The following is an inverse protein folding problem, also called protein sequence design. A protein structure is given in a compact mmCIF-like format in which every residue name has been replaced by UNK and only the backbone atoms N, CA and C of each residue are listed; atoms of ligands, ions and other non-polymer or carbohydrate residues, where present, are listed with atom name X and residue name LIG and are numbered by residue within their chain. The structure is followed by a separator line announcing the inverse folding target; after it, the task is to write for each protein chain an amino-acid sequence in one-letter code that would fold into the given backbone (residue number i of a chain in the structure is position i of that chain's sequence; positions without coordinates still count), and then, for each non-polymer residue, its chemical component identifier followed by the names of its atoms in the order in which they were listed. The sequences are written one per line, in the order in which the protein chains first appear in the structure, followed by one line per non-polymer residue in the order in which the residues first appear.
data_IF_687980261844
#
_entry.id   IF_687980261844
#
_cell.length_a   1.000
_cell.length_b   1.000
_cell.length_c   1.000
_cell.angle_alpha   90.00
_cell.angle_beta   90.00
_cell.angle_gamma   90.00
#
_symmetry.space_group_name_H-M   'P 1'
#
loop_
_entity.id
_entity.type
_entity.pdbx_description
1 polymer ?
#
# COMPACT_ATOMS: atom_id res chain seq x y z
N UNK A 1 -26.59 -17.36 -4.88
CA UNK A 1 -26.66 -16.01 -4.98
C UNK A 1 -26.50 -15.14 -2.94
N UNK A 2 -25.34 -14.96 -3.08
CA UNK A 2 -24.64 -15.19 -2.29
C UNK A 2 -24.72 -13.17 -1.61
N UNK A 3 -25.46 -13.71 -0.20
CA UNK A 3 -25.90 -12.11 0.44
C UNK A 3 -24.79 -11.42 0.50
N UNK A 4 -24.89 -9.68 0.07
CA UNK A 4 -24.08 -8.82 -0.04
C UNK A 4 -23.65 -8.71 1.37
N UNK A 5 -22.42 -8.05 1.70
CA UNK A 5 -22.02 -8.01 3.37
C UNK A 5 -22.73 -7.25 3.86
N UNK A 6 -23.07 -6.93 5.05
CA UNK A 6 -23.50 -5.57 5.57
C UNK A 6 -22.64 -4.50 5.11
N UNK A 7 -21.31 -4.74 5.30
CA UNK A 7 -20.36 -3.63 4.97
C UNK A 7 -20.45 -3.29 3.34
N UNK A 8 -20.83 -3.71 2.71
CA UNK A 8 -20.74 -2.76 1.31
C UNK A 8 -22.22 -2.66 0.77
N UNK A 9 -23.52 -2.16 2.46
CA UNK A 9 -24.16 -1.27 2.49
C UNK A 9 -23.95 0.10 2.99
N UNK A 10 -22.23 0.02 3.83
CA UNK A 10 -21.81 1.46 4.16
C UNK A 10 -21.71 2.25 3.63
N UNK A 11 -21.79 3.48 3.66
CA UNK A 11 -20.94 4.52 3.10
C UNK A 11 -19.74 4.51 2.10
N UNK A 12 -19.30 4.98 1.19
CA UNK A 12 -18.27 4.43 0.52
C UNK A 12 -16.62 4.98 1.33
N UNK A 13 -17.32 5.86 2.37
CA UNK A 13 -16.31 6.80 3.28
C UNK A 13 -15.42 5.45 4.32
N UNK A 14 -17.09 5.63 5.16
CA UNK A 14 -16.79 3.97 5.87
C UNK A 14 -15.86 3.06 5.46
N UNK A 15 -15.95 2.40 4.20
CA UNK A 15 -15.51 1.22 3.63
C UNK A 15 -13.97 1.66 3.34
N UNK A 16 -13.36 2.46 2.80
CA UNK A 16 -12.32 3.39 2.60
C UNK A 16 -11.33 3.56 3.34
N UNK A 17 -12.58 4.05 4.71
CA UNK A 17 -11.21 4.28 6.13
C UNK A 17 -11.16 2.64 6.52
N UNK A 18 -11.87 2.03 6.32
CA UNK A 18 -11.56 0.31 6.89
C UNK A 18 -11.00 -0.27 6.61
N UNK A 19 -10.70 -0.37 5.20
CA UNK A 19 -9.81 -0.71 3.87
C UNK A 19 -8.18 -0.31 4.54
N UNK A 20 -8.19 1.24 4.95
CA UNK A 20 -6.82 1.50 5.38
C UNK A 20 -6.20 0.71 6.70
N UNK A 21 -7.80 0.73 7.58
CA UNK A 21 -7.29 0.60 8.97
C UNK A 21 -6.79 -0.83 9.06
N UNK A 22 -7.17 -1.39 8.17
CA UNK A 22 -7.00 -3.18 8.37
C UNK A 22 -5.60 -3.39 7.73
N UNK A 23 -5.05 -2.71 6.64
CA UNK A 23 -3.86 -2.69 5.67
C UNK A 23 -2.57 -1.84 7.19
N UNK A 24 -3.33 -1.21 7.94
CA UNK A 24 -2.10 -0.56 8.94
C UNK A 24 -2.14 -1.41 9.96
N UNK A 25 -2.99 -2.32 10.45
CA UNK A 25 -3.10 -2.99 11.66
C UNK A 25 -3.59 -4.36 11.72
N UNK A 26 -2.43 -5.20 10.55
CA UNK A 26 -2.45 -6.50 10.17
C UNK A 26 -2.57 -7.37 11.45
N UNK A 27 -2.17 -7.34 12.64
CA UNK A 27 -2.16 -7.98 14.27
C UNK A 27 -3.95 -8.13 14.83
N UNK A 28 -4.42 -7.08 14.24
CA UNK A 28 -5.79 -6.85 15.11
C UNK A 28 -7.03 -7.94 14.47
N UNK A 29 -7.52 -8.57 15.84
CA UNK A 29 -8.34 -10.03 15.43
C UNK A 29 -9.83 -9.26 15.18
N UNK A 30 -10.82 -10.25 14.51
CA UNK A 30 -11.72 -9.67 13.88
C UNK A 30 -12.53 -9.04 14.71
N UNK A 31 -12.34 -9.36 16.51
CA UNK A 31 -13.26 -8.84 17.20
C UNK A 31 -12.89 -7.15 17.79
N UNK A 32 -11.22 -6.93 17.49
CA UNK A 32 -11.30 -5.65 17.09
C UNK A 32 -11.56 -4.57 16.01
N UNK A 33 -11.54 -5.47 14.52
CA UNK A 33 -12.58 -4.96 13.65
C UNK A 33 -14.04 -4.23 14.27
N UNK A 34 -14.53 -5.32 14.84
CA UNK A 34 -16.38 -4.81 15.31
C UNK A 34 -16.34 -3.90 16.14
N UNK A 35 -15.20 -3.75 17.40
CA UNK A 35 -15.15 -3.11 17.96
C UNK A 35 -14.89 -1.07 17.32
N UNK A 36 -13.87 -1.65 16.28
CA UNK A 36 -13.83 0.03 15.89
C UNK A 36 -14.89 0.26 14.70
N UNK A 37 -15.78 -0.39 14.06
CA UNK A 37 -17.21 -0.30 13.62
C UNK A 37 -18.01 -0.37 14.84
N UNK A 38 -18.15 -0.36 15.78
CA UNK A 38 -19.33 0.41 17.07
C UNK A 38 -18.59 1.47 17.40
N UNK A 39 -17.21 1.91 17.46
CA UNK A 39 -17.06 3.18 17.88
C UNK A 39 -17.51 3.87 16.61
N UNK A 40 -17.51 4.00 15.17
CA UNK A 40 -17.85 5.02 13.86
C UNK A 40 -19.40 4.67 14.17
N UNK A 41 -19.89 3.55 15.20
CA UNK A 41 -21.63 3.92 15.51
C UNK A 41 -22.37 2.73 14.32
N UNK A 42 -21.34 1.72 14.31
CA UNK A 42 -21.51 0.78 13.28
C UNK A 42 -22.02 -0.36 13.63
N UNK A 43 -22.82 -1.06 13.57
CA UNK A 43 -23.02 -2.46 14.32
C UNK A 43 -22.63 -3.54 13.30
N UNK A 44 -21.45 -4.50 12.76
CA UNK A 44 -20.84 -5.11 12.16
C UNK A 44 -21.16 -6.28 12.65
N UNK A 45 -21.77 -7.52 12.09
CA UNK A 45 -21.19 -8.88 12.46
C UNK A 45 -19.80 -9.44 12.50
N UNK A 46 -19.18 -10.17 12.86
CA UNK A 46 -17.67 -10.29 12.78
C UNK A 46 -17.83 -11.32 11.81
N UNK A 47 -18.77 -12.39 11.21
CA UNK A 47 -18.89 -13.06 10.44
C UNK A 47 -18.95 -11.94 8.87
N UNK A 48 -19.92 -11.26 9.10
CA UNK A 48 -19.42 -10.23 7.87
C UNK A 48 -18.43 -9.40 7.34
N UNK A 49 -17.81 -9.07 8.57
CA UNK A 49 -16.17 -8.53 8.98
C UNK A 49 -15.15 -9.78 7.90
N UNK A 50 -15.21 -10.74 8.20
CA UNK A 50 -14.27 -11.92 7.62
C UNK A 50 -14.66 -12.32 6.20
N UNK A 51 -16.24 -11.97 6.06
CA UNK A 51 -16.52 -12.67 4.34
C UNK A 51 -15.99 -11.04 3.66
N UNK A 52 -15.82 -10.20 4.72
CA UNK A 52 -15.63 -8.86 3.74
C UNK A 52 -14.12 -8.87 2.91
N UNK A 53 -13.18 -9.09 4.54
CA UNK A 53 -11.79 -9.13 4.48
C UNK A 53 -11.44 -10.00 3.19
N UNK A 54 -12.06 -11.27 3.46
CA UNK A 54 -11.36 -12.75 3.15
C UNK A 54 -11.90 -12.53 1.04
N UNK A 55 -12.90 -11.36 0.81
CA UNK A 55 -13.12 -10.78 -0.54
C UNK A 55 -12.75 -9.81 -1.23
N UNK A 56 -12.27 -9.16 -0.12
CA UNK A 56 -11.91 -7.33 -0.45
C UNK A 56 -10.30 -7.78 -0.83
N UNK A 57 -9.76 -8.68 0.22
CA UNK A 57 -7.88 -8.98 0.05
C UNK A 57 -7.44 -9.48 -1.64
N UNK A 58 -8.33 -9.76 -2.03
CA UNK A 58 -8.26 -10.66 -3.82
C UNK A 58 -8.62 -9.37 -4.38
N UNK A 59 -9.27 -8.17 -4.08
CA UNK A 59 -10.05 -6.91 -5.00
C UNK A 59 -9.01 -5.58 -4.33
N UNK A 60 -8.35 -5.57 -3.60
CA UNK A 60 -7.31 -4.53 -3.02
C UNK A 60 -6.45 -4.14 -3.52
N UNK A 61 -6.72 -3.34 -4.30
CA UNK A 61 -5.27 -2.75 -4.74
C UNK A 61 -4.24 -2.89 -3.68
N UNK A 62 -3.27 -3.57 -3.36
CA UNK A 62 -2.66 -3.52 -2.21
C UNK A 62 -1.87 -1.92 -2.97
N UNK A 63 -1.96 -0.69 -2.36
CA UNK A 63 -1.24 0.27 -2.47
C UNK A 63 -0.03 0.45 -2.77
N UNK A 64 0.34 -0.09 -3.67
CA UNK A 64 1.80 -0.53 -4.31
C UNK A 64 2.91 0.56 -4.14
N UNK A 65 2.59 1.40 -3.24
CA UNK A 65 3.39 2.89 -2.75
C UNK A 65 4.98 2.54 -2.21
N UNK A 66 5.03 1.47 -1.52
CA UNK A 66 5.97 0.87 -1.05
C UNK A 66 6.37 -0.44 -1.85
N UNK A 67 5.66 -0.76 -2.54
CA UNK A 67 6.49 -2.31 -3.40
C UNK A 67 7.27 -1.45 -4.69
N UNK A 68 6.54 -0.21 -5.87
CA UNK A 68 7.18 0.30 -6.74
C UNK A 68 8.29 1.21 -6.43
N UNK A 69 8.04 1.51 -5.23
CA UNK A 69 9.23 2.43 -5.12
C UNK A 69 10.61 1.26 -4.62
N UNK A 70 10.65 0.38 -3.93
CA UNK A 70 11.40 -0.41 -3.57
C UNK A 70 11.71 -1.31 -5.14
N UNK A 71 11.02 -1.78 -5.70
CA UNK A 71 11.42 -2.49 -7.44
C UNK A 71 12.14 -1.13 -8.01
N UNK A 72 11.39 -0.28 -8.12
CA UNK A 72 12.21 1.62 -9.17
C UNK A 72 13.57 1.48 -8.10
N UNK A 73 13.77 1.72 -6.90
CA UNK A 73 15.18 2.01 -5.78
C UNK A 73 15.97 0.66 -6.55
N UNK A 74 15.61 -0.62 -6.53
CA UNK A 74 16.58 -1.90 -7.02
C UNK A 74 16.86 -1.78 -8.28
N UNK A 75 15.87 -1.12 -9.36
CA UNK A 75 16.31 -0.57 -10.84
C UNK A 75 17.39 -0.02 -10.91
N UNK A 76 16.87 1.17 -10.13
CA UNK A 76 17.82 2.73 -10.30
C UNK A 76 19.42 2.04 -9.57
N UNK A 77 19.35 1.35 -8.70
CA UNK A 77 20.66 0.81 -8.24
C UNK A 77 21.20 -0.14 -9.34
N UNK A 78 20.78 -0.78 -10.00
CA UNK A 78 21.01 -1.60 -11.05
C UNK A 78 21.96 -1.42 -12.43
N UNK A 79 21.15 0.01 -12.76
CA UNK A 79 21.36 0.65 -13.73
C UNK A 79 22.79 1.85 -13.20
N UNK A 80 22.39 1.94 -12.10
CA UNK A 80 23.67 3.35 -11.56
C UNK A 80 24.91 1.96 -11.82
N UNK A 81 25.21 0.81 -10.93
CA UNK A 81 25.69 0.05 -10.81
C UNK A 81 26.66 -0.42 -12.39
N UNK A 82 25.73 -0.85 -13.48
CA UNK A 82 26.16 -1.01 -14.48
C UNK A 82 27.47 -0.09 -15.12
N UNK A 83 26.93 1.63 -14.80
CA UNK A 83 27.79 2.63 -15.36
C UNK A 83 28.82 3.49 -14.26
N UNK A 84 28.89 3.51 -13.03
CA UNK A 84 29.38 3.89 -12.15
C UNK A 84 30.83 3.06 -12.16
N UNK A 85 31.76 3.71 -12.13
CA UNK A 85 33.15 3.81 -12.09
C UNK A 85 34.25 3.94 -11.31
N UNK A 86 34.00 4.53 -10.45
CA UNK A 86 34.44 5.59 -9.30
C UNK A 86 34.15 3.78 -7.88
N UNK A 87 34.95 4.35 -6.55
CA UNK A 87 35.29 3.33 -5.90
C UNK A 87 33.92 3.50 -4.29
N UNK A 88 33.65 4.66 -4.55
CA UNK A 88 32.51 5.09 -3.15
C UNK A 88 31.27 4.15 -3.64
N UNK A 89 30.77 3.74 -2.12
CA UNK A 89 29.62 3.53 -2.26
C UNK A 89 28.87 4.36 -2.24
N UNK A 90 29.17 5.62 -2.22
CA UNK A 90 28.34 6.73 -1.50
C UNK A 90 27.79 7.81 -2.76
N UNK A 91 28.82 7.41 -3.57
CA UNK A 91 28.51 8.54 -4.88
C UNK A 91 27.72 7.37 -6.24
N UNK A 92 27.79 6.06 -5.96
CA UNK A 92 26.91 4.77 -6.34
C UNK A 92 25.20 5.26 -5.92
N UNK A 93 25.11 5.19 -4.29
CA UNK A 93 24.00 5.14 -3.87
C UNK A 93 23.20 7.17 -4.69
N UNK A 94 23.99 8.11 -4.64
CA UNK A 94 24.05 9.15 -5.06
C UNK A 94 23.34 9.30 -6.51
N UNK A 95 24.24 8.45 -7.35
CA UNK A 95 23.98 8.40 -8.83
C UNK A 95 22.62 7.43 -9.07
N UNK A 96 21.80 6.40 -8.65
CA UNK A 96 20.83 5.78 -8.24
C UNK A 96 19.64 6.35 -7.61
N UNK A 97 19.97 7.37 -6.69
CA UNK A 97 19.12 8.53 -6.28
C UNK A 97 18.66 9.84 -7.31
N UNK A 98 19.49 10.09 -8.56
CA UNK A 98 19.34 10.44 -9.26
C UNK A 98 18.47 10.06 -10.69
N UNK A 99 18.87 8.87 -10.84
CA UNK A 99 18.20 8.29 -11.38
C UNK A 99 16.74 8.46 -11.32
N UNK A 100 16.56 7.99 -9.68
CA UNK A 100 14.77 8.07 -9.28
C UNK A 100 14.27 9.54 -9.37
N UNK A 101 15.55 10.61 -8.92
CA UNK A 101 14.57 11.91 -9.63
C UNK A 101 13.97 12.24 -10.67
N UNK A 102 14.64 11.67 -11.78
CA UNK A 102 14.84 11.95 -13.13
C UNK A 102 13.16 10.90 -13.67
N UNK A 103 13.43 9.72 -13.10
CA UNK A 103 11.62 8.77 -13.11
C UNK A 103 10.38 9.58 -12.63
N UNK A 104 10.73 9.93 -11.26
CA UNK A 104 9.50 10.79 -10.79
C UNK A 104 9.03 12.48 -11.80
N UNK A 105 10.29 12.82 -12.09
CA UNK A 105 10.45 14.26 -12.67
C UNK A 105 10.78 14.25 -13.70
N UNK A 106 10.39 13.65 -14.84
CA UNK A 106 11.15 13.73 -16.34
C UNK A 106 11.29 14.86 -17.25
N UNK A 107 10.85 16.20 -16.64
CA UNK A 107 11.01 17.02 -17.19
C UNK A 107 11.81 18.35 -16.51
N UNK A 108 12.58 17.70 -15.46
CA UNK A 108 13.92 18.12 -14.69
C UNK A 108 15.25 17.90 -15.25
N UNK A 109 15.67 18.81 -16.38
CA UNK A 109 17.47 18.43 -16.73
C UNK A 109 18.06 18.03 -15.50
N UNK A 110 18.78 17.12 -15.86
CA UNK A 110 20.15 16.31 -14.86
C UNK A 110 21.35 17.77 -14.84
N UNK A 111 21.39 18.33 -13.81
CA UNK A 111 22.97 19.17 -13.67
C UNK A 111 23.83 18.73 -13.92
#
# INVERSE_FOLDING_TARGET
MGRRSVIEKLPAEIRNQFIKHVQLNPGWTLDSHVDWFAEHGYIVARSSIHRYISSSIDRLPVEQTDTLDSDLRMRALEVASSIYTGSDPKDLTALAEQFLAWVEQPSKPLP
#
